data_IF_940943009165
#
_entry.id   IF_940943009165
#
_cell.length_a   1.000
_cell.length_b   1.000
_cell.length_c   1.000
_cell.angle_alpha   90.00
_cell.angle_beta   90.00
_cell.angle_gamma   90.00
#
_symmetry.space_group_name_H-M   'P 1'
#
loop_
_entity.id
_entity.type
_entity.pdbx_description
1 polymer ?
#
# COMPACT_ATOMS: atom_id res chain seq x y z
N UNK A 1 -10.63 -11.95 10.94
CA UNK A 1 -8.95 -11.86 10.62
C UNK A 1 -8.55 -11.46 9.32
N UNK A 2 -8.23 -10.13 8.67
CA UNK A 2 -7.83 -9.53 7.24
C UNK A 2 -6.79 -10.59 7.14
N UNK A 3 -7.08 -11.30 5.97
CA UNK A 3 -5.93 -12.09 5.58
C UNK A 3 -4.57 -11.48 4.87
N UNK A 4 -3.75 -11.72 4.88
CA UNK A 4 -2.52 -11.31 3.73
C UNK A 4 -2.69 -11.58 2.28
N UNK A 5 -3.25 -10.86 1.79
CA UNK A 5 -2.88 -10.46 -0.09
C UNK A 5 -1.43 -11.30 -0.33
N UNK A 6 -0.17 -10.26 0.35
CA UNK A 6 0.72 -10.06 -0.41
C UNK A 6 2.14 -9.79 0.96
N UNK A 7 2.98 -10.26 0.66
CA UNK A 7 4.30 -9.06 1.58
C UNK A 7 5.63 -8.90 1.06
N UNK A 8 5.62 -7.98 1.32
CA UNK A 8 7.34 -7.35 0.36
C UNK A 8 8.73 -7.31 1.21
N UNK A 9 9.64 -8.00 1.51
CA UNK A 9 10.53 -7.88 2.17
C UNK A 9 11.56 -6.36 2.12
N UNK A 10 11.89 -5.52 2.89
CA UNK A 10 12.76 -4.38 2.72
C UNK A 10 13.62 -4.84 3.73
N UNK A 11 15.10 -4.09 3.36
CA UNK A 11 16.35 -4.38 3.93
C UNK A 11 15.80 -3.80 5.57
N UNK A 12 14.90 -2.77 5.72
CA UNK A 12 14.79 -2.78 7.55
C UNK A 12 13.41 -3.32 7.78
N UNK A 13 12.76 -4.12 7.28
CA UNK A 13 11.06 -3.88 7.49
C UNK A 13 10.34 -5.21 6.88
N UNK A 14 9.32 -4.92 6.58
CA UNK A 14 8.10 -5.40 6.01
C UNK A 14 6.67 -4.73 5.40
N UNK A 15 6.66 -4.56 4.37
CA UNK A 15 5.33 -4.00 3.76
C UNK A 15 4.19 -5.21 3.80
N UNK A 16 3.03 -5.22 4.03
CA UNK A 16 2.66 -6.07 3.86
C UNK A 16 1.19 -5.63 3.35
N UNK A 17 0.36 -6.18 2.20
CA UNK A 17 -1.53 -5.98 1.45
C UNK A 17 -1.88 -6.81 2.33
N UNK A 18 -3.16 -6.43 2.98
CA UNK A 18 -3.95 -7.11 3.70
C UNK A 18 -5.39 -7.36 2.84
N UNK A 19 -5.98 -8.39 2.94
CA UNK A 19 -7.66 -7.68 2.83
C UNK A 19 -8.09 -7.10 2.84
N UNK A 20 -8.62 -6.01 2.36
CA UNK A 20 -9.37 -4.59 1.99
C UNK A 20 -11.04 -5.66 2.41
N UNK A 21 -11.58 -5.33 3.66
CA UNK A 21 -13.03 -5.56 3.49
C UNK A 21 -13.89 -5.16 2.86
N UNK A 22 -14.31 -5.81 2.28
CA UNK A 22 -15.78 -5.85 1.00
C UNK A 22 -16.83 -4.64 1.00
N UNK A 23 -17.17 -4.22 2.18
CA UNK A 23 -18.12 -3.37 3.02
C UNK A 23 -17.27 -1.76 3.39
N UNK A 24 -15.96 -1.51 3.09
CA UNK A 24 -15.67 -0.60 3.48
C UNK A 24 -15.24 0.29 2.45
N UNK A 25 -15.71 1.59 2.50
CA UNK A 25 -15.79 2.19 1.33
C UNK A 25 -14.35 2.75 0.76
N UNK A 26 -13.38 2.88 1.40
CA UNK A 26 -12.24 3.13 1.30
C UNK A 26 -11.12 2.31 2.23
N UNK A 27 -10.28 1.14 1.65
CA UNK A 27 -9.12 0.51 2.86
C UNK A 27 -8.23 1.14 2.31
N UNK A 28 -7.45 1.77 3.32
CA UNK A 28 -6.22 1.84 2.98
C UNK A 28 -5.26 0.26 4.29
N UNK A 29 -5.44 -0.24 3.21
CA UNK A 29 -4.91 -2.08 3.16
C UNK A 29 -3.47 -2.39 3.23
N UNK A 30 -2.56 -1.53 2.92
CA UNK A 30 -1.12 -1.46 3.05
C UNK A 30 -0.46 -0.51 3.44
N UNK A 31 0.45 -1.47 4.63
CA UNK A 31 0.82 -1.00 5.62
C UNK A 31 2.55 -1.51 5.72
N UNK A 32 3.39 -0.81 6.56
CA UNK A 32 4.97 -1.73 6.15
C UNK A 32 4.75 -1.84 8.23
N UNK A 33 5.54 -2.56 8.40
CA UNK A 33 6.24 -2.91 9.72
C UNK A 33 7.72 -3.12 9.62
N UNK A 34 8.18 -2.48 11.43
CA UNK A 34 9.54 -2.70 11.29
C UNK A 34 9.96 -4.17 11.72
N UNK A 35 11.11 -4.83 11.81
CA UNK A 35 11.70 -6.02 12.36
C UNK A 35 10.67 -6.34 13.36
N UNK A 36 10.70 -5.73 14.13
CA UNK A 36 9.77 -6.23 15.21
C UNK A 36 8.34 -6.56 15.42
N UNK A 37 7.98 -5.76 14.43
CA UNK A 37 6.37 -6.14 13.79
C UNK A 37 5.55 -4.98 14.14
N UNK A 38 6.54 -4.37 14.76
CA UNK A 38 5.47 -3.17 15.46
C UNK A 38 5.60 -1.82 14.06
N UNK A 39 4.34 -0.71 13.83
CA UNK A 39 3.61 -0.24 12.54
C UNK A 39 4.52 0.52 12.62
N UNK A 40 5.40 0.41 11.50
CA UNK A 40 6.28 1.80 11.13
C UNK A 40 5.10 2.81 10.15
N UNK A 41 4.46 2.42 9.00
CA UNK A 41 3.37 3.34 8.40
C UNK A 41 2.13 2.50 7.85
N UNK A 42 1.35 3.77 7.86
CA UNK A 42 0.11 2.72 6.34
C UNK A 42 -0.13 3.92 5.51
N UNK A 43 -0.10 3.32 4.24
CA UNK A 43 -0.62 3.78 3.29
C UNK A 43 -1.71 4.79 2.54
N UNK A 44 -2.11 6.26 2.15
CA UNK A 44 -2.83 6.91 2.04
C UNK A 44 -3.27 6.30 0.42
N UNK A 45 -4.79 6.19 0.47
CA UNK A 45 -4.77 6.25 -0.92
C UNK A 45 -4.88 7.60 -1.17
N UNK A 46 -5.59 7.94 -2.66
CA UNK A 46 -5.12 9.41 -3.20
C UNK A 46 -7.09 10.13 -3.12
N UNK A 47 -6.68 11.32 -2.17
CA UNK A 47 -7.77 11.77 -1.38
C UNK A 47 -8.40 12.23 -3.15
N UNK A 48 -10.07 12.90 -2.28
CA UNK A 48 -11.07 12.82 -3.53
C UNK A 48 -11.41 12.07 -4.87
N UNK A 49 -10.72 10.83 -4.40
CA UNK A 49 -11.48 9.45 -4.95
C UNK A 49 -12.48 8.78 -4.58
N UNK A 50 -13.26 8.13 -5.20
CA UNK A 50 -14.63 6.66 -4.73
C UNK A 50 -14.01 6.10 -4.32
N UNK A 51 -14.75 4.90 -4.03
CA UNK A 51 -14.55 3.26 -2.90
C UNK A 51 -12.56 2.83 -3.38
N UNK A 52 -12.10 2.89 -2.86
CA UNK A 52 -10.78 2.05 -3.42
C UNK A 52 -10.09 1.58 -2.38
N UNK A 53 -9.19 0.76 -2.76
CA UNK A 53 -7.91 -0.51 -1.54
C UNK A 53 -7.26 -0.42 -2.59
N UNK A 54 -5.50 -0.65 -1.90
CA UNK A 54 -5.10 -1.56 -2.68
C UNK A 54 -5.29 -2.67 -3.13
N UNK A 55 -4.55 -2.82 -4.11
CA UNK A 55 -5.08 -5.18 -4.64
C UNK A 55 -3.44 -5.04 -5.13
N UNK A 56 -2.22 -4.18 -5.29
CA UNK A 56 -1.52 -4.91 -5.52
C UNK A 56 0.07 -4.26 -5.17
N UNK A 57 1.10 -5.26 -4.99
CA UNK A 57 2.27 -3.82 -4.25
C UNK A 57 3.54 -4.71 -4.64
N UNK A 58 4.53 -4.28 -5.50
CA UNK A 58 6.03 -4.29 -5.71
C UNK A 58 6.84 -3.19 -5.59
N UNK A 59 8.32 -4.12 -5.33
CA UNK A 59 9.45 -3.01 -5.08
C UNK A 59 10.21 -3.21 -6.73
N UNK A 60 10.00 -1.53 -7.12
CA UNK A 60 10.73 -1.42 -8.05
C UNK A 60 11.68 -0.27 -8.23
N UNK A 61 13.15 -0.39 -8.45
CA UNK A 61 14.25 0.43 -8.38
C UNK A 61 14.05 1.47 -7.00
N UNK A 62 14.04 0.00 -5.77
CA UNK A 62 14.24 0.59 -4.93
C UNK A 62 12.99 1.47 -3.91
N UNK A 63 11.89 1.80 -4.69
CA UNK A 63 10.57 2.44 -4.52
C UNK A 63 9.42 1.37 -4.06
N UNK A 64 8.23 1.65 -3.44
CA UNK A 64 7.11 0.82 -3.52
C UNK A 64 6.31 1.43 -4.46
N UNK A 65 5.95 0.14 -5.99
CA UNK A 65 4.51 1.00 -6.61
C UNK A 65 3.47 -0.01 -5.77
N UNK A 66 2.49 0.79 -5.54
CA UNK A 66 1.45 0.08 -5.11
C UNK A 66 0.04 0.11 -6.32
N UNK A 67 -0.67 -0.66 -6.75
CA UNK A 67 -2.02 -0.68 -7.51
C UNK A 67 -2.96 -0.08 -6.76
N UNK A 68 -4.01 0.58 -6.80
CA UNK A 68 -5.12 0.36 -6.49
C UNK A 68 -6.65 -0.19 -7.30
N UNK A 69 -7.14 -0.45 -6.78
CA UNK A 69 -8.92 -1.25 -7.65
C UNK A 69 -9.22 -0.10 -8.48
N UNK A 70 -9.21 1.08 -8.31
CA UNK A 70 -10.04 2.04 -8.63
C UNK A 70 -9.07 2.26 -10.11
N UNK A 71 -7.63 2.32 -10.59
CA UNK A 71 -7.08 1.80 -11.22
C UNK A 71 -5.75 3.30 -11.12
N UNK A 72 -5.24 3.56 -9.89
CA UNK A 72 -4.44 4.48 -9.66
C UNK A 72 -3.17 3.83 -9.46
N UNK A 73 -2.10 3.60 -9.63
CA UNK A 73 -0.73 3.65 -9.22
C UNK A 73 0.38 4.59 -8.73
N UNK A 74 0.48 3.93 -7.45
CA UNK A 74 1.00 4.91 -6.49
C UNK A 74 2.30 4.86 -6.51
N UNK A 75 3.52 5.35 -6.34
CA UNK A 75 4.93 5.11 -6.00
C UNK A 75 5.11 5.47 -4.56
N UNK A 76 5.30 4.77 -3.74
CA UNK A 76 5.70 5.45 -2.35
C UNK A 76 6.97 4.92 -1.60
N UNK A 77 7.63 6.21 -0.79
CA UNK A 77 8.88 6.17 -0.37
C UNK A 77 8.95 5.01 0.73
N UNK A 78 10.09 4.37 1.02
CA UNK A 78 9.75 2.75 1.55
C UNK A 78 10.37 3.23 2.77
N UNK A 79 10.37 4.44 3.26
CA UNK A 79 10.72 4.52 4.91
C UNK A 79 9.67 5.43 5.46
N UNK A 80 9.30 6.36 4.53
CA UNK A 80 8.36 7.01 5.58
C UNK A 80 6.52 6.06 5.14
N UNK A 81 6.75 5.67 3.85
CA UNK A 81 5.08 5.92 3.12
C UNK A 81 4.67 6.54 2.59
N UNK A 82 5.25 7.75 2.46
CA UNK A 82 4.79 9.24 1.90
C UNK A 82 5.05 9.06 0.13
N UNK A 83 3.87 9.04 -0.73
CA UNK A 83 3.26 9.43 -1.71
C UNK A 83 4.68 10.49 -2.38
N UNK A 84 5.00 9.56 -3.43
CA UNK A 84 6.51 10.29 -3.87
C UNK A 84 5.56 10.95 -5.25
N UNK A 85 4.75 9.94 -6.00
CA UNK A 85 3.90 10.39 -7.44
C UNK A 85 2.82 9.55 -7.41
N UNK A 86 1.57 9.92 -7.99
CA UNK A 86 0.46 8.87 -8.03
C UNK A 86 0.14 9.11 -9.70
N UNK A 87 -0.37 8.27 -10.48
CA UNK A 87 -0.59 8.03 -11.72
C UNK A 87 -2.07 7.26 -12.03
N UNK A 88 -3.00 7.83 -12.45
CA UNK A 88 -4.19 7.47 -12.95
C UNK A 88 -3.74 6.30 -14.29
N UNK A 89 -3.71 5.15 -14.52
CA UNK A 89 -3.37 4.42 -15.48
C UNK A 89 -4.16 3.38 -16.18
N UNK A 90 -5.69 3.98 -16.75
CA UNK A 90 -6.70 3.40 -17.43
C UNK A 90 -6.67 3.56 -19.04
#
# INVERSE_FOLDING_TARGET
MSDVIKSLDLTDGRVVLFDGAADIYRAENLTCFERDGSLRWRAELPHHTGPDRFVDVVLSAGCIRASTWSGWAIWLDSVSGATIKSEFSK
#
